data_IF_635225531306
#
_entry.id   IF_635225531306
#
_cell.length_a   1.000
_cell.length_b   1.000
_cell.length_c   1.000
_cell.angle_alpha   90.00
_cell.angle_beta   90.00
_cell.angle_gamma   90.00
#
_symmetry.space_group_name_H-M   'P 1'
#
loop_
_entity.id
_entity.type
_entity.pdbx_description
1 polymer ?
#
# COMPACT_ATOMS: atom_id res chain seq x y z
N UNK A 1 -6.75 -15.19 15.44
CA UNK A 1 -8.30 -16.01 14.94
C UNK A 1 -8.08 -15.56 13.48
N UNK A 2 -7.79 -17.46 13.19
CA UNK A 2 -7.82 -18.05 11.52
C UNK A 2 -9.16 -17.70 10.38
N UNK A 3 -9.24 -16.97 10.20
CA UNK A 3 -10.32 -17.05 8.92
C UNK A 3 -10.93 -18.35 7.97
N UNK A 4 -11.77 -18.75 7.23
CA UNK A 4 -12.42 -19.68 6.45
C UNK A 4 -11.22 -20.24 5.83
N UNK A 5 -10.28 -19.46 5.59
CA UNK A 5 -9.38 -19.36 4.46
C UNK A 5 -8.05 -19.89 5.21
N UNK A 6 -7.89 -20.24 6.54
CA UNK A 6 -6.51 -20.55 7.10
C UNK A 6 -5.37 -19.19 7.53
N UNK A 7 -6.15 -18.25 7.02
CA UNK A 7 -5.18 -17.05 7.40
C UNK A 7 -5.17 -16.66 8.95
N UNK A 8 -4.77 -16.46 9.72
CA UNK A 8 -4.55 -15.85 10.89
C UNK A 8 -4.97 -14.20 11.04
N UNK A 9 -6.41 -14.20 11.32
CA UNK A 9 -6.63 -12.48 11.42
C UNK A 9 -6.81 -12.43 12.77
N UNK A 10 -5.67 -11.32 12.71
CA UNK A 10 -5.38 -10.74 14.11
C UNK A 10 -6.88 -9.57 14.40
N UNK A 11 -7.43 -9.54 15.26
CA UNK A 11 -8.35 -8.67 15.71
C UNK A 11 -8.33 -7.62 15.67
N UNK A 12 -8.26 -7.18 13.70
CA UNK A 12 -7.97 -5.51 13.44
C UNK A 12 -9.35 -5.10 13.18
N UNK A 13 -9.84 -4.02 14.36
CA UNK A 13 -11.03 -3.35 14.57
C UNK A 13 -11.05 -2.69 13.40
N UNK A 14 -9.83 -1.66 12.76
CA UNK A 14 -9.93 -1.01 11.60
C UNK A 14 -8.81 -1.61 10.80
N UNK A 15 -9.15 -0.79 9.53
CA UNK A 15 -8.53 -1.46 8.21
C UNK A 15 -7.44 -0.43 8.33
N UNK A 16 -6.13 -1.30 7.61
CA UNK A 16 -4.94 -0.34 7.80
C UNK A 16 -4.92 0.85 7.49
N UNK A 17 -5.54 1.36 6.34
CA UNK A 17 -5.56 2.61 5.77
C UNK A 17 -7.00 3.41 6.58
N UNK A 18 -7.52 3.00 6.94
CA UNK A 18 -8.50 4.34 7.82
C UNK A 18 -7.98 4.15 9.20
N UNK A 19 -7.03 3.57 9.54
CA UNK A 19 -6.45 3.60 11.06
C UNK A 19 -5.44 4.89 10.95
N UNK A 20 -6.35 5.70 11.79
CA UNK A 20 -5.35 7.22 11.94
C UNK A 20 -5.22 7.64 13.23
N UNK A 21 -4.88 6.49 14.24
CA UNK A 21 -4.23 6.60 15.10
C UNK A 21 -3.06 5.70 15.73
N UNK A 22 -2.46 4.78 14.81
CA UNK A 22 -1.45 4.22 14.97
C UNK A 22 -0.24 5.02 13.61
N UNK A 23 0.93 4.83 14.46
CA UNK A 23 2.01 5.23 13.47
C UNK A 23 2.28 4.11 12.78
N UNK A 24 3.10 4.64 11.84
CA UNK A 24 3.53 3.66 10.79
C UNK A 24 4.46 3.94 10.59
N UNK A 25 5.44 3.79 9.32
CA UNK A 25 6.91 3.57 8.59
C UNK A 25 6.61 4.95 7.79
N UNK A 26 5.76 4.96 7.10
CA UNK A 26 5.47 6.21 6.30
C UNK A 26 5.01 7.61 7.11
N UNK A 27 4.12 7.23 8.19
CA UNK A 27 4.03 8.41 9.18
C UNK A 27 4.99 8.26 9.63
N UNK A 28 5.81 8.23 9.93
CA UNK A 28 7.37 8.48 10.57
C UNK A 28 8.22 9.38 9.65
N UNK A 29 8.01 9.02 8.25
CA UNK A 29 8.30 9.65 6.89
C UNK A 29 7.73 11.23 7.08
N UNK A 30 6.44 11.41 7.49
CA UNK A 30 5.91 12.33 7.59
C UNK A 30 6.53 13.26 8.58
N UNK A 31 6.67 12.66 9.81
CA UNK A 31 7.56 13.46 10.89
C UNK A 31 8.85 13.80 10.74
N UNK A 32 9.52 13.14 10.23
CA UNK A 32 11.12 13.49 9.21
C UNK A 32 10.74 14.45 8.30
N UNK A 33 9.96 14.67 7.55
CA UNK A 33 9.90 15.65 5.96
C UNK A 33 9.24 16.89 7.15
N UNK A 34 8.39 16.93 7.57
CA UNK A 34 7.76 18.24 7.52
C UNK A 34 7.45 18.88 9.53
N UNK A 35 8.40 17.50 10.08
CA UNK A 35 7.81 18.10 11.97
C UNK A 35 6.76 17.60 12.26
N UNK A 36 6.43 17.90 13.77
CA UNK A 36 5.26 16.90 14.43
C UNK A 36 4.06 17.75 13.67
N UNK A 37 3.88 19.27 13.13
CA UNK A 37 2.60 19.68 12.55
C UNK A 37 1.91 19.09 12.20
N UNK A 38 3.07 18.72 10.61
CA UNK A 38 2.83 17.93 9.57
C UNK A 38 2.45 16.65 9.63
N UNK A 39 3.27 16.04 10.62
CA UNK A 39 2.90 14.01 11.26
C UNK A 39 1.27 14.73 11.82
N UNK A 40 1.24 15.35 12.57
CA UNK A 40 -0.23 15.97 13.02
C UNK A 40 -1.55 15.54 12.33
N UNK A 41 -1.16 16.52 11.15
CA UNK A 41 -2.61 16.66 9.97
C UNK A 41 -2.42 15.54 9.30
N UNK A 42 -1.55 15.12 8.91
CA UNK A 42 -1.38 14.13 7.59
C UNK A 42 -1.54 12.89 8.71
N UNK A 43 -1.86 12.53 10.08
CA UNK A 43 -2.34 11.75 10.46
C UNK A 43 -3.45 11.44 10.81
N UNK A 44 -4.07 13.03 10.82
CA UNK A 44 -5.62 13.06 11.51
C UNK A 44 -6.69 13.31 10.19
N UNK A 45 -5.95 12.77 8.89
CA UNK A 45 -6.24 12.89 7.72
C UNK A 45 -6.97 14.61 6.85
N UNK A 46 -6.29 15.19 7.76
CA UNK A 46 -6.18 17.01 7.53
C UNK A 46 -5.99 17.58 6.23
N UNK A 47 -4.55 16.74 5.94
CA UNK A 47 -3.60 17.11 4.76
C UNK A 47 -3.94 15.70 3.68
N UNK A 48 -4.25 15.71 2.48
CA UNK A 48 -3.88 14.92 1.91
C UNK A 48 -2.47 14.17 0.93
N UNK A 49 -2.60 12.92 1.19
CA UNK A 49 -0.87 12.37 0.73
C UNK A 49 -0.69 12.69 -0.40
N UNK A 50 0.77 12.79 -1.17
CA UNK A 50 1.26 12.92 -2.57
C UNK A 50 0.19 11.49 -3.32
N UNK A 51 -0.40 12.80 -4.61
CA UNK A 51 -0.73 10.97 -5.70
C UNK A 51 0.02 11.09 -6.62
N UNK A 52 0.86 10.60 -6.77
CA UNK A 52 1.42 10.27 -8.25
C UNK A 52 1.58 8.74 -9.07
N UNK A 53 0.97 9.27 -10.35
CA UNK A 53 1.17 7.90 -11.27
C UNK A 53 2.33 7.01 -11.16
N UNK A 54 3.49 6.88 -10.06
CA UNK A 54 4.23 6.49 -9.79
C UNK A 54 3.87 5.40 -8.66
N UNK A 55 3.06 6.04 -7.61
CA UNK A 55 2.79 5.39 -6.55
C UNK A 55 1.26 4.40 -6.81
N UNK A 56 0.77 5.17 -7.60
CA UNK A 56 -0.39 4.34 -8.37
C UNK A 56 -0.27 3.07 -9.08
N UNK A 57 0.85 3.40 -9.70
CA UNK A 57 1.59 1.93 -10.49
C UNK A 57 1.99 1.23 -9.60
N UNK A 58 2.75 1.65 -8.50
CA UNK A 58 3.50 0.60 -8.08
C UNK A 58 2.69 0.38 -7.10
N UNK A 59 1.26 0.42 -6.28
CA UNK A 59 -0.09 -0.02 -5.35
C UNK A 59 -0.52 -1.19 -6.59
N UNK A 60 -0.87 -0.79 -7.84
CA UNK A 60 -1.20 -1.91 -9.06
C UNK A 60 -0.31 -3.41 -9.16
N UNK A 61 1.21 -2.83 -9.11
CA UNK A 61 1.70 -3.47 -9.32
C UNK A 61 1.85 -4.88 -7.85
N UNK A 62 1.92 -4.38 -7.04
CA UNK A 62 2.21 -5.41 -5.26
C UNK A 62 0.43 -5.64 -5.49
N UNK A 63 -0.34 -4.60 -5.62
CA UNK A 63 -1.88 -5.91 -5.61
C UNK A 63 -1.74 -6.89 -6.49
N UNK A 64 -1.36 -7.12 -8.12
CA UNK A 64 -1.51 -7.63 -8.72
C UNK A 64 -0.29 -9.66 -8.37
N UNK A 65 0.80 -8.66 -7.58
CA UNK A 65 1.96 -9.90 -7.05
C UNK A 65 1.72 -10.84 -5.64
N UNK A 66 1.19 -9.96 -4.79
CA UNK A 66 1.05 -10.11 -3.26
C UNK A 66 -0.39 -10.24 -3.22
N UNK A 67 -1.26 -10.32 -4.09
CA UNK A 67 -3.18 -9.80 -3.57
C UNK A 67 -4.09 -10.01 -4.74
N UNK A 68 -3.44 -11.28 -5.54
CA UNK A 68 -4.82 -11.35 -7.02
C UNK A 68 -5.73 -11.56 -6.61
N UNK A 69 -6.59 -11.90 -5.86
CA UNK A 69 -7.56 -11.95 -5.75
C UNK A 69 -8.30 -10.51 -5.52
N UNK A 70 -7.45 -9.57 -4.44
CA UNK A 70 -8.03 -7.99 -4.19
C UNK A 70 -7.84 -7.53 -5.61
N UNK A 71 -6.44 -7.61 -6.36
CA UNK A 71 -6.48 -7.20 -7.44
C UNK A 71 -7.40 -7.40 -8.62
N UNK A 72 -7.92 -8.45 -8.79
CA UNK A 72 -9.51 -8.60 -9.36
C UNK A 72 -10.58 -8.09 -9.55
N UNK A 73 -10.72 -7.58 -7.79
CA UNK A 73 -12.11 -6.92 -7.17
C UNK A 73 -11.62 -5.03 -7.72
N UNK A 74 -10.59 -4.83 -7.48
CA UNK A 74 -9.72 -3.65 -7.61
C UNK A 74 -9.95 -2.96 -9.10
N UNK A 75 -9.34 -4.03 -9.46
CA UNK A 75 -8.95 -3.46 -11.12
C UNK A 75 -9.98 -4.01 -12.23
N UNK A 76 -10.07 -3.65 -13.87
CA UNK A 76 -10.26 -4.30 -14.62
C UNK A 76 -9.72 -3.76 -16.17
N UNK A 77 -9.24 -5.23 -16.84
CA UNK A 77 -8.49 -4.81 -18.31
C UNK A 77 -9.57 -4.14 -18.98
N UNK A 78 -9.66 -3.07 -19.35
CA UNK A 78 -10.28 -2.44 -20.06
C UNK A 78 -9.76 -1.89 -21.73
N UNK A 79 -10.02 -3.06 -22.67
CA UNK A 79 -9.69 -3.11 -24.03
C UNK A 79 -10.19 -2.12 -24.69
N UNK A 80 -11.31 -1.36 -24.53
CA UNK A 80 -12.64 -1.02 -25.48
C UNK A 80 -11.95 0.54 -25.19
N UNK A 81 -12.93 1.36 -26.05
CA UNK A 81 -13.18 2.89 -25.96
C UNK A 81 -13.47 3.44 -24.61
N UNK A 82 -12.49 4.21 -24.72
CA UNK A 82 -12.78 5.47 -23.34
C UNK A 82 -12.56 7.42 -24.17
N UNK A 83 -13.43 7.78 -23.17
CA UNK A 83 -13.14 9.28 -23.49
C UNK A 83 -11.91 9.79 -23.60
N UNK A 84 -11.85 10.22 -24.65
CA UNK A 84 -10.64 11.19 -25.40
C UNK A 84 -10.04 12.59 -24.82
N UNK A 85 -10.99 13.17 -23.99
CA UNK A 85 -11.19 14.28 -23.46
C UNK A 85 -12.46 14.99 -22.58
N UNK A 86 -12.21 15.44 -21.44
CA UNK A 86 -12.73 15.76 -20.40
C UNK A 86 -14.39 16.30 -20.78
N UNK A 87 -15.07 16.67 -22.08
CA UNK A 87 -16.02 17.12 -21.83
C UNK A 87 -16.69 15.50 -22.48
N UNK A 88 -15.81 14.97 -23.40
CA UNK A 88 -16.07 12.97 -23.57
C UNK A 88 -16.58 12.64 -22.34
N UNK A 89 -15.35 12.60 -20.92
CA UNK A 89 -15.62 11.97 -20.20
C UNK A 89 -16.92 12.57 -19.15
N UNK A 90 -17.31 13.86 -19.40
CA UNK A 90 -18.29 14.55 -18.61
C UNK A 90 -19.64 14.41 -19.00
N UNK A 91 -19.91 14.44 -20.58
CA UNK A 91 -20.88 13.64 -21.30
C UNK A 91 -21.12 12.00 -20.80
N UNK A 92 -20.29 10.99 -20.81
CA UNK A 92 -20.52 9.70 -20.82
C UNK A 92 -21.05 9.99 -18.80
N UNK A 93 -20.18 10.64 -17.74
CA UNK A 93 -21.01 11.03 -16.49
C UNK A 93 -22.53 10.91 -16.37
N UNK A 94 -23.09 12.19 -16.81
CA UNK A 94 -23.85 12.98 -16.94
C UNK A 94 -24.83 11.81 -17.51
N UNK A 95 -24.18 11.20 -18.76
CA UNK A 95 -25.38 10.05 -19.28
C UNK A 95 -25.37 8.92 -18.77
N UNK A 96 -24.59 8.15 -18.22
CA UNK A 96 -24.53 7.37 -16.78
C UNK A 96 -25.63 7.37 -15.44
N UNK A 97 -25.28 9.03 -15.06
CA UNK A 97 -26.43 9.54 -14.57
C UNK A 97 -28.02 9.76 -14.27
N UNK A 98 -27.95 9.63 -15.40
CA UNK A 98 -29.24 10.37 -16.16
C UNK A 98 -30.63 9.43 -15.33
N UNK A 99 -31.56 9.59 -15.01
CA UNK A 99 -32.82 9.01 -14.67
C UNK A 99 -33.66 9.16 -16.01
N UNK A 100 -33.69 9.84 -16.48
CA UNK A 100 -34.64 10.27 -17.91
C UNK A 100 -34.73 8.73 -18.51
N UNK A 101 -36.17 8.62 -18.91
CA UNK A 101 -36.58 6.98 -19.07
C UNK A 101 -36.40 7.16 -21.19
N UNK A 102 -36.22 8.30 -21.67
CA UNK A 102 -36.84 8.73 -22.93
C UNK A 102 -34.77 9.01 -23.79
N UNK A 103 -34.70 8.18 -23.98
CA UNK A 103 -32.89 8.19 -24.48
C UNK A 103 -32.70 9.35 -24.75
N UNK A 104 -33.47 9.39 -26.04
CA UNK A 104 -33.19 11.25 -26.90
C UNK A 104 -33.28 11.96 -26.40
N UNK A 105 -33.70 11.99 -25.02
CA UNK A 105 -33.62 13.23 -24.04
C UNK A 105 -32.60 13.21 -23.59
N UNK A 106 -31.92 11.85 -22.61
CA UNK A 106 -31.15 11.93 -21.93
C UNK A 106 -29.72 12.13 -22.69
N UNK A 107 -29.30 11.63 -23.78
CA UNK A 107 -28.06 11.93 -25.08
C UNK A 107 -28.43 13.97 -24.88
N UNK A 108 -29.22 14.21 -25.17
CA UNK A 108 -29.01 15.96 -25.52
C UNK A 108 -28.90 16.72 -24.21
N UNK A 109 -29.42 16.33 -23.22
CA UNK A 109 -29.64 16.40 -21.50
C UNK A 109 -27.68 16.07 -21.18
N UNK A 110 -27.33 15.36 -21.31
CA UNK A 110 -25.86 15.08 -21.36
C UNK A 110 -24.89 15.68 -22.29
N UNK A 111 -25.43 16.01 -23.64
CA UNK A 111 -24.41 16.63 -24.32
C UNK A 111 -24.47 18.46 -23.78
N UNK A 112 -25.56 18.94 -23.81
CA UNK A 112 -25.63 20.19 -22.94
C UNK A 112 -25.17 20.39 -22.05
N UNK A 113 -24.90 19.50 -21.21
CA UNK A 113 -24.24 20.08 -19.83
C UNK A 113 -22.71 19.59 -20.09
N UNK A 114 -22.13 18.60 -21.15
CA UNK A 114 -20.81 18.12 -21.13
C UNK A 114 -19.80 19.29 -22.78
N UNK A 115 -20.90 19.89 -23.93
CA UNK A 115 -20.07 20.86 -24.55
C UNK A 115 -21.19 22.11 -24.84
N UNK A 116 -20.28 23.04 -25.37
CA UNK A 116 -21.14 24.32 -26.05
C UNK A 116 -22.29 23.99 -26.62
N UNK A 117 -23.48 25.11 -26.68
CA UNK A 117 -24.23 25.14 -27.13
C UNK A 117 -24.68 25.95 -27.84
N UNK A 118 -23.64 26.96 -28.07
CA UNK A 118 -23.50 28.39 -28.69
C UNK A 118 -23.80 27.24 -30.42
N UNK A 119 -24.73 28.29 -31.43
CA UNK A 119 -24.76 27.93 -32.77
C UNK A 119 -25.52 26.43 -33.09
N UNK A 120 -25.75 26.06 -32.26
CA UNK A 120 -25.78 24.54 -32.43
C UNK A 120 -27.49 24.04 -32.54
N UNK A 121 -28.36 23.35 -33.01
CA UNK A 121 -29.76 23.19 -33.46
C UNK A 121 -29.62 21.61 -32.23
N UNK A 122 -31.02 21.35 -31.95
CA UNK A 122 -30.82 20.25 -30.84
C UNK A 122 -31.14 19.11 -31.60
N UNK A 123 -31.34 19.33 -33.00
CA UNK A 123 -31.29 17.96 -34.00
C UNK A 123 -29.57 17.45 -34.28
N UNK A 124 -28.42 18.69 -34.82
CA UNK A 124 -27.43 18.64 -34.01
C UNK A 124 -26.61 18.16 -33.24
N UNK A 125 -26.74 18.31 -32.17
CA UNK A 125 -26.69 18.07 -30.68
C UNK A 125 -26.65 16.93 -30.70
N UNK A 126 -28.28 16.38 -30.86
CA UNK A 126 -28.33 14.91 -30.81
C UNK A 126 -27.22 14.20 -31.39
N UNK A 127 -27.62 14.07 -32.70
CA UNK A 127 -26.78 13.75 -33.53
C UNK A 127 -24.96 13.29 -33.27
N UNK A 128 -24.93 14.84 -32.96
CA UNK A 128 -23.45 14.29 -31.92
C UNK A 128 -23.14 13.60 -30.90
N UNK A 129 -24.18 13.71 -29.73
CA UNK A 129 -24.44 12.41 -28.86
C UNK A 129 -24.57 11.49 -28.89
N UNK A 130 -25.81 11.32 -29.84
CA UNK A 130 -25.65 9.75 -30.64
C UNK A 130 -24.46 8.88 -30.79
N UNK A 131 -23.73 10.02 -31.73
CA UNK A 131 -22.10 9.34 -32.55
C UNK A 131 -21.34 8.97 -31.04
N UNK A 132 -21.32 9.73 -30.29
CA UNK A 132 -20.06 9.89 -28.65
C UNK A 132 -21.03 8.78 -27.81
N UNK A 133 -22.06 8.44 -27.97
CA UNK A 133 -22.46 7.51 -27.14
C UNK A 133 -23.05 6.17 -27.40
N UNK A 134 -22.70 6.14 -29.00
CA UNK A 134 -22.71 4.82 -29.60
C UNK A 134 -21.13 4.40 -29.62
N UNK A 135 -20.19 4.92 -29.98
CA UNK A 135 -18.41 4.72 -29.69
C UNK A 135 -18.21 4.26 -28.43
N UNK A 136 -19.29 4.75 -26.93
CA UNK A 136 -18.88 4.84 -25.90
C UNK A 136 -19.43 3.94 -25.25
N UNK A 137 -20.37 3.55 -25.87
CA UNK A 137 -21.48 2.58 -25.19
C UNK A 137 -20.84 1.51 -23.81
N UNK A 138 -19.89 0.95 -23.96
CA UNK A 138 -19.28 -0.40 -22.98
C UNK A 138 -18.35 0.63 -21.93
N UNK A 139 -18.23 2.12 -21.90
CA UNK A 139 -17.88 3.01 -21.00
C UNK A 139 -19.09 3.64 -20.25
N UNK A 140 -20.39 3.91 -20.73
CA UNK A 140 -21.22 4.49 -20.25
C UNK A 140 -22.01 3.41 -19.39
N UNK A 141 -21.77 2.00 -20.42
CA UNK A 141 -22.47 0.63 -19.89
C UNK A 141 -21.57 0.32 -18.05
N UNK A 142 -20.15 0.51 -18.45
CA UNK A 142 -19.86 0.58 -17.15
C UNK A 142 -20.29 1.46 -15.95
N UNK A 143 -19.94 2.45 -16.21
CA UNK A 143 -20.13 3.55 -15.28
C UNK A 143 -21.89 3.57 -14.78
N UNK A 144 -22.73 2.87 -15.43
CA UNK A 144 -24.20 2.64 -15.11
C UNK A 144 -24.14 1.38 -14.32
N UNK A 145 -23.25 0.38 -14.32
CA UNK A 145 -23.25 -0.18 -13.34
C UNK A 145 -22.83 -0.12 -12.35
N UNK A 146 -22.06 1.02 -12.33
CA UNK A 146 -21.45 1.51 -10.71
C UNK A 146 -20.27 0.54 -10.19
N UNK A 147 -19.72 0.31 -11.65
CA UNK A 147 -18.24 -0.89 -11.35
C UNK A 147 -17.23 0.02 -10.78
N UNK A 148 -16.89 0.16 -9.62
CA UNK A 148 -15.79 0.83 -8.67
C UNK A 148 -14.54 0.33 -9.15
N UNK A 149 -14.21 -0.65 -10.17
CA UNK A 149 -12.79 -0.75 -10.33
C UNK A 149 -12.43 0.09 -11.42
N UNK A 150 -10.78 -0.02 -10.87
CA UNK A 150 -10.18 0.89 -11.84
C UNK A 150 -9.66 0.52 -13.27
N UNK A 151 -9.95 1.07 -14.04
CA UNK A 151 -9.57 0.54 -15.50
C UNK A 151 -8.39 0.25 -15.83
N UNK A 152 -7.77 -0.64 -16.09
CA UNK A 152 -6.20 -0.27 -16.54
C UNK A 152 -6.03 -0.86 -17.85
N UNK A 153 -5.27 -0.01 -19.01
CA UNK A 153 -4.75 -1.15 -19.92
C UNK A 153 -4.50 -2.20 -19.59
N UNK A 154 -4.56 -2.44 -21.47
CA UNK A 154 -3.87 -3.87 -21.88
C UNK A 154 -2.27 -3.86 -21.74
N UNK A 155 -1.53 -2.66 -22.32
CA UNK A 155 -0.43 -2.63 -21.75
C UNK A 155 0.23 -2.74 -20.33
N UNK A 156 -0.76 -1.86 -19.49
CA UNK A 156 -0.25 -2.25 -18.07
C UNK A 156 -0.16 -3.32 -17.42
N UNK A 157 -1.49 -4.72 -18.13
CA UNK A 157 -1.98 -5.95 -17.53
C UNK A 157 -0.68 -6.61 -18.21
N UNK A 158 -0.12 -6.16 -19.64
CA UNK A 158 0.99 -6.83 -20.41
C UNK A 158 2.23 -6.74 -19.14
N UNK A 159 2.75 -5.59 -18.88
CA UNK A 159 3.48 -5.19 -18.15
C UNK A 159 3.27 -6.24 -16.65
N UNK A 160 2.24 -5.86 -16.53
CA UNK A 160 1.89 -7.05 -15.03
C UNK A 160 2.38 -8.72 -15.32
N UNK A 161 1.50 -9.11 -16.45
CA UNK A 161 1.98 -10.43 -16.33
C UNK A 161 3.71 -10.96 -17.23
N UNK A 162 4.47 -9.43 -17.28
CA UNK A 162 5.74 -9.78 -17.80
C UNK A 162 6.28 -9.88 -16.32
N UNK A 163 6.26 -8.98 -15.28
CA UNK A 163 7.04 -8.58 -13.97
C UNK A 163 6.67 -10.14 -12.88
N UNK A 164 5.23 -10.55 -13.10
CA UNK A 164 4.86 -11.95 -12.34
C UNK A 164 5.93 -12.86 -13.40
N UNK A 165 6.04 -13.16 -14.51
CA UNK A 165 6.91 -14.39 -15.14
C UNK A 165 8.07 -14.03 -14.74
N UNK A 166 8.84 -12.99 -14.54
CA UNK A 166 10.28 -12.80 -14.13
C UNK A 166 10.37 -12.64 -12.59
N UNK A 167 9.01 -12.52 -11.79
CA UNK A 167 9.86 -13.26 -10.88
C UNK A 167 9.65 -14.37 -10.64
N UNK A 168 8.76 -15.40 -11.03
CA UNK A 168 8.48 -16.89 -11.20
C UNK A 168 10.12 -17.68 -12.01
N UNK A 169 10.87 -16.92 -12.70
CA UNK A 169 12.03 -17.42 -13.23
C UNK A 169 12.94 -16.73 -12.97
N UNK A 170 12.61 -16.30 -11.58
CA UNK A 170 14.19 -14.97 -10.78
C UNK A 170 14.45 -16.51 -9.74
N UNK A 171 15.58 -17.07 -9.42
CA UNK A 171 16.12 -18.02 -8.93
C UNK A 171 15.71 -17.62 -7.80
N UNK A 172 15.95 -16.69 -6.83
CA UNK A 172 15.91 -16.38 -5.52
C UNK A 172 14.88 -15.30 -5.65
N UNK A 173 13.90 -14.55 -6.19
CA UNK A 173 12.38 -14.03 -6.04
C UNK A 173 11.29 -15.12 -5.64
N UNK A 174 11.56 -16.27 -6.62
CA UNK A 174 10.37 -17.55 -6.88
C UNK A 174 10.71 -17.78 -5.38
N UNK A 175 11.39 -17.95 -4.47
CA UNK A 175 11.54 -19.08 -3.33
C UNK A 175 11.04 -17.85 -2.10
N UNK A 176 11.38 -16.50 -2.14
CA UNK A 176 11.12 -15.61 -1.26
C UNK A 176 9.21 -15.27 -1.48
N UNK A 177 9.35 -14.98 -2.62
CA UNK A 177 7.77 -14.19 -2.91
C UNK A 177 7.01 -15.70 -3.22
N UNK A 178 7.06 -16.56 -1.91
CA UNK A 178 6.11 -18.15 -2.30
C UNK A 178 4.51 -17.42 -1.94
N UNK A 179 4.04 -18.45 -2.31
CA UNK A 179 2.23 -18.79 -1.96
C UNK A 179 2.05 -18.57 -1.08
N UNK A 180 1.20 -17.49 0.24
CA UNK A 180 0.74 -17.69 1.42
C UNK A 180 0.46 -18.93 1.53
N UNK A 181 0.90 -19.52 3.27
CA UNK A 181 1.10 -21.05 3.19
C UNK A 181 1.22 -20.49 5.10
N UNK A 182 0.22 -21.70 5.67
CA UNK A 182 0.11 -21.84 7.13
C UNK A 182 0.57 -23.71 7.43
N UNK A 183 1.49 -24.34 7.43
CA UNK A 183 1.14 -25.53 7.57
C UNK A 183 1.50 -25.85 9.69
N UNK A 184 0.79 -26.62 9.78
CA UNK A 184 0.39 -27.38 11.17
C UNK A 184 1.01 -28.59 11.31
N UNK A 185 1.17 -29.11 12.45
CA UNK A 185 1.95 -30.27 13.44
C UNK A 185 0.44 -31.59 13.23
N UNK A 186 -1.15 -30.37 13.69
CA UNK A 186 -2.02 -30.69 13.69
C UNK A 186 -3.25 -30.17 12.57
N UNK A 187 -3.43 -31.21 11.13
CA UNK A 187 -3.77 -30.45 10.19
C UNK A 187 -4.94 -30.68 10.44
N UNK A 188 -5.89 -31.03 11.69
CA UNK A 188 -7.43 -30.97 11.43
C UNK A 188 -8.09 -30.28 12.78
N UNK A 189 -7.05 -29.06 13.81
CA UNK A 189 -7.78 -28.34 14.31
C UNK A 189 -7.95 -27.24 13.53
N UNK A 190 -9.17 -26.34 14.03
CA UNK A 190 -9.90 -25.70 13.25
C UNK A 190 -9.56 -24.59 13.28
N UNK A 191 -8.67 -24.40 14.63
CA UNK A 191 -7.51 -23.18 14.78
C UNK A 191 -6.39 -23.62 15.24
N UNK A 192 -5.08 -23.25 14.69
CA UNK A 192 -3.89 -24.06 14.90
C UNK A 192 -3.37 -23.50 16.37
N UNK A 193 -2.87 -24.07 17.34
CA UNK A 193 -2.98 -23.42 18.45
C UNK A 193 -1.22 -22.71 18.28
N UNK A 194 -0.47 -21.90 18.80
CA UNK A 194 0.75 -21.42 18.54
C UNK A 194 2.07 -22.18 18.07
N UNK A 195 1.92 -23.28 19.13
CA UNK A 195 3.00 -24.25 19.43
C UNK A 195 2.69 -25.36 18.34
N UNK A 196 1.72 -25.24 17.74
CA UNK A 196 1.80 -26.36 16.34
C UNK A 196 2.45 -26.13 14.93
N UNK A 197 2.14 -24.46 15.29
CA UNK A 197 2.67 -24.02 13.27
C UNK A 197 4.34 -24.13 13.52
N UNK A 198 4.51 -24.67 12.17
CA UNK A 198 5.49 -25.24 11.84
C UNK A 198 6.24 -24.31 10.86
N UNK A 199 5.18 -23.87 9.58
CA UNK A 199 5.77 -22.88 8.73
C UNK A 199 4.20 -21.96 8.53
N UNK A 200 4.85 -20.41 8.23
CA UNK A 200 3.50 -19.46 7.97
C UNK A 200 4.37 -19.02 6.99
N UNK A 201 3.54 -18.19 5.69
CA UNK A 201 4.17 -17.32 4.83
C UNK A 201 2.52 -16.42 4.50
N UNK A 202 3.14 -15.46 4.61
CA UNK A 202 2.21 -14.27 4.71
C UNK A 202 2.79 -13.33 3.43
N UNK A 203 1.30 -12.73 2.77
CA UNK A 203 1.43 -11.75 1.71
C UNK A 203 0.55 -10.44 2.17
N UNK A 204 0.84 -8.71 2.41
CA UNK A 204 0.62 -8.04 2.72
C UNK A 204 -0.07 -8.30 4.25
N UNK A 205 0.98 -8.51 5.19
CA UNK A 205 0.55 -8.90 6.35
C UNK A 205 0.86 -7.84 7.53
N UNK A 206 -0.81 -7.16 8.23
CA UNK A 206 -0.89 -6.30 8.80
C UNK A 206 -0.39 -6.78 10.23
N UNK A 207 0.12 -5.61 11.35
CA UNK A 207 0.52 -6.09 12.44
C UNK A 207 0.10 -4.64 13.32
N UNK A 208 -0.41 -4.65 14.33
CA UNK A 208 -0.50 -3.81 15.23
C UNK A 208 0.14 -3.77 16.28
N UNK A 209 1.02 -3.32 16.70
CA UNK A 209 1.79 -3.26 18.04
C UNK A 209 2.04 -2.12 19.05
N UNK A 210 2.95 -2.35 19.85
CA UNK A 210 3.42 -1.22 20.46
C UNK A 210 4.58 -1.18 20.75
N UNK A 211 5.20 0.04 20.55
CA UNK A 211 7.04 0.54 20.25
C UNK A 211 6.71 1.06 22.08
N UNK A 212 7.36 -0.21 22.86
CA UNK A 212 7.58 0.56 24.72
C UNK A 212 9.17 1.52 24.43
N UNK A 213 8.55 2.65 24.66
CA UNK A 213 9.40 3.45 25.58
C UNK A 213 9.72 3.23 26.92
N UNK A 214 9.14 2.92 27.55
CA UNK A 214 8.66 2.81 28.69
C UNK A 214 8.52 1.40 29.51
N UNK A 215 8.10 0.54 30.56
CA UNK A 215 7.49 -0.42 30.97
C UNK A 215 5.95 -0.59 30.87
N UNK A 216 5.68 0.14 30.47
CA UNK A 216 4.15 0.12 30.51
C UNK A 216 3.34 1.43 29.67
N UNK A 217 4.08 2.35 28.83
CA UNK A 217 4.22 3.16 27.94
C UNK A 217 4.51 3.47 26.57
N UNK A 218 3.71 3.50 25.70
CA UNK A 218 4.51 3.57 24.20
C UNK A 218 3.92 4.19 23.29
N UNK A 219 4.37 3.94 21.85
CA UNK A 219 3.64 4.68 20.76
C UNK A 219 2.87 3.42 20.53
N UNK A 220 1.09 3.57 19.46
CA UNK A 220 0.24 2.16 19.13
C UNK A 220 1.27 2.38 17.57
N UNK A 221 1.40 1.44 17.46
CA UNK A 221 1.72 1.26 15.65
C UNK A 221 1.21 0.40 14.88
N UNK A 222 1.37 0.38 13.73
CA UNK A 222 0.93 -0.32 12.28
C UNK A 222 1.91 -0.41 11.59
N UNK A 223 2.13 -2.00 10.86
CA UNK A 223 2.81 -2.62 9.91
C UNK A 223 1.92 -2.74 8.84
N UNK A 224 2.34 -2.67 7.50
CA UNK A 224 1.93 -3.95 6.77
C UNK A 224 3.18 -4.30 5.74
N UNK A 225 3.47 -5.35 6.00
CA UNK A 225 4.39 -6.16 5.23
C UNK A 225 3.85 -7.23 4.38
N UNK A 226 4.96 -6.07 2.88
CA UNK A 226 4.72 -7.23 1.45
C UNK A 226 4.82 -8.20 1.75
N UNK A 227 5.82 -9.29 2.62
CA UNK A 227 6.04 -10.12 2.80
C UNK A 227 6.93 -10.71 4.23
N UNK A 228 6.11 -12.05 4.73
CA UNK A 228 6.40 -12.35 5.81
C UNK A 228 6.84 -14.32 5.83
N UNK A 229 7.65 -14.62 5.92
CA UNK A 229 7.79 -16.15 6.13
C UNK A 229 8.19 -16.16 7.43
N UNK A 230 7.73 -17.19 8.47
CA UNK A 230 7.70 -18.08 9.70
C UNK A 230 8.21 -19.21 9.32
N UNK A 231 10.07 -19.63 9.55
CA UNK A 231 9.84 -21.20 9.70
C UNK A 231 10.03 -21.11 11.10
N UNK A 232 9.25 -21.88 11.87
CA UNK A 232 9.04 -22.61 13.00
C UNK A 232 10.20 -23.69 13.73
N UNK A 233 10.44 -24.02 12.40
CA UNK A 233 11.40 -25.69 12.62
C UNK A 233 12.91 -25.20 12.88
N UNK A 234 13.04 -23.73 12.21
CA UNK A 234 14.44 -23.34 12.20
C UNK A 234 14.84 -21.94 13.09
N UNK A 235 13.25 -21.75 13.62
CA UNK A 235 13.55 -20.53 14.15
C UNK A 235 14.05 -19.46 13.46
N UNK A 236 13.33 -18.78 12.09
CA UNK A 236 13.89 -18.37 11.13
C UNK A 236 12.61 -17.20 10.71
N UNK A 237 12.90 -15.76 10.44
CA UNK A 237 11.88 -15.02 9.99
C UNK A 237 12.47 -14.51 8.21
N UNK A 238 11.84 -14.68 7.67
CA UNK A 238 12.36 -14.08 6.26
C UNK A 238 11.19 -12.75 6.19
N UNK A 239 11.69 -11.06 5.59
CA UNK A 239 10.85 -9.78 5.71
C UNK A 239 11.55 -9.85 4.82
N UNK A 240 10.37 -9.56 3.76
CA UNK A 240 10.75 -8.73 2.17
C UNK A 240 9.78 -7.52 1.62
N UNK A 241 10.54 -7.15 1.15
CA UNK A 241 9.23 -5.55 0.62
C UNK A 241 9.90 -5.20 -0.63
N UNK A 242 8.45 -5.04 -1.42
CA UNK A 242 8.88 -5.10 -3.18
C UNK A 242 8.60 -3.50 -3.41
N UNK A 243 9.66 -3.43 -4.47
CA UNK A 243 9.98 -1.74 -4.67
C UNK A 243 10.15 -1.74 -5.99
N UNK A 244 8.87 -0.80 -6.66
CA UNK A 244 9.44 -0.46 -7.80
C UNK A 244 10.17 1.04 -8.37
N UNK A 245 10.89 0.99 -9.31
CA UNK A 245 11.86 1.69 -9.60
C UNK A 245 12.02 1.56 -10.83
N UNK A 246 12.51 3.45 -11.59
CA UNK A 246 12.88 3.36 -13.12
C UNK A 246 14.83 3.45 -13.16
N UNK A 247 15.41 3.53 -11.96
CA UNK A 247 16.80 3.25 -11.66
C UNK A 247 17.04 2.06 -11.19
N UNK A 248 16.71 0.72 -11.39
CA UNK A 248 16.95 -0.58 -11.17
C UNK A 248 18.75 -0.92 -10.69
N UNK A 249 19.36 -0.32 -11.62
CA UNK A 249 20.69 -0.11 -11.92
C UNK A 249 21.51 -0.02 -10.57
N UNK A 250 20.96 1.43 -10.38
CA UNK A 250 21.42 2.63 -9.27
C UNK A 250 20.29 2.57 -8.25
N UNK A 251 19.86 1.12 -7.87
CA UNK A 251 18.84 1.19 -6.46
C UNK A 251 19.71 1.17 -5.15
N UNK A 252 21.25 1.65 -4.90
CA UNK A 252 21.33 2.25 -3.61
C UNK A 252 21.11 3.59 -3.51
N UNK A 253 20.83 4.20 -4.37
CA UNK A 253 20.50 6.02 -4.75
C UNK A 253 19.40 5.72 -3.67
N UNK A 254 18.34 4.84 -4.36
CA UNK A 254 16.94 4.77 -4.11
C UNK A 254 17.12 3.81 -2.57
N UNK A 255 17.85 3.27 -1.92
CA UNK A 255 17.85 2.52 -0.68
C UNK A 255 18.38 3.50 0.42
N UNK A 256 19.51 4.64 0.12
CA UNK A 256 19.74 5.64 0.86
C UNK A 256 18.36 6.95 1.38
N UNK A 257 18.22 7.48 -0.33
CA UNK A 257 17.30 8.60 -0.35
C UNK A 257 16.07 8.31 0.58
N UNK A 258 15.23 7.06 -0.05
CA UNK A 258 13.59 6.39 1.04
C UNK A 258 14.14 5.81 2.18
N UNK A 259 15.36 6.05 2.38
CA UNK A 259 15.55 5.11 4.37
C UNK A 259 14.78 3.95 4.25
N UNK A 260 15.00 2.81 3.35
CA UNK A 260 14.46 1.62 3.49
C UNK A 260 14.97 0.73 4.43
N UNK A 261 16.04 1.10 4.72
CA UNK A 261 16.75 0.36 5.97
C UNK A 261 15.81 0.87 7.34
N UNK A 262 15.54 1.91 7.16
CA UNK A 262 14.37 2.29 8.29
C UNK A 262 13.57 1.22 8.08
N UNK A 263 12.35 1.32 6.95
CA UNK A 263 11.45 0.64 6.72
C UNK A 263 11.78 -0.70 7.27
N UNK A 264 12.70 -1.54 7.06
CA UNK A 264 12.98 -2.59 7.21
C UNK A 264 13.28 -3.26 8.62
N UNK A 265 14.13 -2.08 9.13
CA UNK A 265 14.09 -1.87 11.00
C UNK A 265 12.49 -1.93 11.96
N UNK A 266 11.81 -0.79 10.75
CA UNK A 266 10.55 -0.96 11.44
C UNK A 266 9.38 -2.02 11.55
N UNK A 267 9.48 -3.49 10.43
CA UNK A 267 9.17 -4.00 10.45
C UNK A 267 9.58 -4.79 11.03
N UNK A 268 10.80 -5.17 11.09
CA UNK A 268 11.74 -6.16 12.34
C UNK A 268 11.22 -6.04 13.46
N UNK A 269 10.99 -4.88 14.02
CA UNK A 269 10.64 -4.69 15.72
C UNK A 269 9.03 -5.19 15.49
N UNK A 270 8.28 -4.96 14.67
CA UNK A 270 6.79 -5.65 14.74
C UNK A 270 6.79 -6.89 14.48
N UNK A 271 7.64 -7.68 14.04
CA UNK A 271 7.65 -9.23 14.00
C UNK A 271 8.47 -9.21 15.22
N UNK A 272 9.16 -9.10 15.61
CA UNK A 272 9.28 -9.25 17.02
C UNK A 272 8.82 -9.12 17.76
N UNK A 273 8.25 -7.88 18.17
CA UNK A 273 6.48 -7.67 19.03
C UNK A 273 5.70 -8.96 19.07
N UNK A 274 5.23 -9.24 17.21
CA UNK A 274 4.43 -10.66 17.25
C UNK A 274 5.07 -11.87 17.31
N UNK A 275 6.60 -12.25 17.01
CA UNK A 275 6.27 -13.34 17.56
C UNK A 275 6.76 -13.51 19.39
N UNK A 276 6.31 -12.64 20.13
CA UNK A 276 6.86 -12.42 21.47
C UNK A 276 5.90 -12.50 22.50
N UNK A 277 4.47 -11.54 21.92
CA UNK A 277 3.57 -10.98 22.41
C UNK A 277 2.26 -11.84 21.42
N UNK A 278 2.09 -12.38 20.32
CA UNK A 278 0.86 -12.68 19.74
C UNK A 278 1.66 -14.51 19.84
N UNK A 279 2.53 -14.58 19.84
CA UNK A 279 2.70 -16.13 19.72
C UNK A 279 3.68 -16.75 20.62
N UNK A 280 4.14 -15.95 21.56
CA UNK A 280 4.69 -16.07 23.21
C UNK A 280 5.82 -17.06 22.54
N UNK A 281 6.78 -16.78 21.83
CA UNK A 281 7.63 -17.07 21.19
C UNK A 281 9.20 -16.32 21.71
N UNK A 282 10.21 -17.07 22.13
CA UNK A 282 11.43 -16.33 22.41
C UNK A 282 12.11 -15.82 21.18
N UNK A 283 11.66 -14.65 20.85
CA UNK A 283 12.41 -13.81 19.59
C UNK A 283 13.82 -13.99 19.56
N UNK A 284 14.31 -14.05 20.70
CA UNK A 284 16.00 -14.46 20.92
C UNK A 284 16.98 -15.48 19.85
N UNK A 285 15.89 -16.28 19.68
CA UNK A 285 16.31 -17.77 19.19
C UNK A 285 16.40 -17.99 17.53
N UNK A 286 15.37 -16.23 17.35
CA UNK A 286 14.87 -16.26 15.80
C UNK A 286 16.33 -15.27 15.26
N UNK A 287 16.39 -16.41 13.99
CA UNK A 287 17.38 -15.11 13.28
C UNK A 287 16.69 -14.64 12.13
N UNK A 288 17.00 -13.50 10.95
CA UNK A 288 16.13 -12.52 10.67
C UNK A 288 17.05 -12.97 9.68
N UNK A 289 16.58 -12.74 8.38
CA UNK A 289 16.80 -12.42 6.62
C UNK A 289 15.59 -11.23 6.47
N UNK A 290 16.83 -10.13 5.50
CA UNK A 290 15.43 -9.24 5.06
C UNK A 290 16.21 -8.73 3.21
N UNK A 291 15.03 -8.90 2.81
CA UNK A 291 15.17 -8.76 1.45
C UNK A 291 14.51 -7.51 0.79
N UNK A 292 14.86 -6.99 -0.33
CA UNK A 292 14.58 -5.76 -1.42
C UNK A 292 14.23 -6.45 -2.59
N UNK A 293 13.16 -6.39 -3.15
CA UNK A 293 12.93 -6.83 -4.42
C UNK A 293 12.40 -5.83 -5.37
N UNK A 294 13.56 -5.56 -6.18
CA UNK A 294 13.70 -4.05 -7.01
C UNK A 294 13.19 -4.57 -8.34
N UNK A 295 12.01 -3.74 -8.97
CA UNK A 295 11.41 -4.09 -10.11
C UNK A 295 11.24 -3.33 -10.71
N UNK A 296 11.98 -3.46 -12.39
CA UNK A 296 12.40 -2.15 -13.04
C UNK A 296 10.66 -1.73 -13.60
N UNK A 297 10.68 -0.35 -13.77
CA UNK A 297 9.55 0.33 -14.84
C UNK A 297 9.62 0.77 -15.55
N UNK A 298 10.39 1.11 -16.63
CA UNK A 298 10.85 1.53 -17.55
C UNK A 298 10.74 0.63 -18.73
N UNK A 299 10.39 -0.59 -18.63
CA UNK A 299 10.07 -1.45 -19.53
C UNK A 299 10.59 -2.51 -20.27
N UNK A 300 12.14 -3.01 -19.50
CA UNK A 300 12.64 -4.36 -19.39
C UNK A 300 11.84 -5.08 -17.92
N UNK A 301 11.10 -4.50 -17.17
CA UNK A 301 10.44 -5.07 -16.34
C UNK A 301 11.28 -6.50 -15.50
N UNK A 302 12.44 -6.08 -15.27
CA UNK A 302 13.28 -6.81 -15.28
C UNK A 302 13.36 -6.87 -13.07
N UNK A 303 13.75 -8.06 -13.08
CA UNK A 303 13.74 -8.09 -11.16
C UNK A 303 15.32 -8.50 -10.68
N UNK A 304 15.20 -7.58 -9.74
CA UNK A 304 16.70 -7.73 -8.70
C UNK A 304 16.35 -7.87 -7.33
N UNK A 305 16.87 -8.81 -6.57
CA UNK A 305 16.98 -9.33 -5.31
C UNK A 305 18.09 -8.51 -4.51
N UNK A 306 18.20 -8.52 -3.98
CA UNK A 306 18.96 -7.69 -2.67
C UNK A 306 19.03 -7.97 -1.23
N UNK A 307 19.40 -8.94 -0.99
CA UNK A 307 19.99 -9.45 0.19
C UNK A 307 20.54 -7.93 1.37
N UNK A 308 19.74 -7.73 2.36
CA UNK A 308 20.00 -6.65 3.23
C UNK A 308 20.81 -6.99 4.26
N UNK A 309 22.16 -6.68 4.64
CA UNK A 309 22.46 -7.17 6.07
C UNK A 309 21.88 -6.45 7.19
N UNK A 310 22.00 -7.33 8.33
CA UNK A 310 20.80 -7.53 9.49
C UNK A 310 21.95 -6.37 10.31
N UNK A 311 23.29 -6.23 10.12
CA UNK A 311 23.99 -4.85 10.79
C UNK A 311 23.45 -3.53 10.15
N UNK A 312 22.97 -3.44 9.21
CA UNK A 312 22.58 -1.94 8.79
C UNK A 312 20.93 -1.96 8.76
N UNK A 313 20.25 -3.05 8.77
CA UNK A 313 19.01 -3.08 9.22
C UNK A 313 19.26 -2.52 11.26
N UNK A 314 19.96 -2.88 11.48
CA UNK A 314 20.05 -2.76 12.91
C UNK A 314 20.09 -1.28 13.22
N UNK A 315 21.05 -0.43 12.38
CA UNK A 315 21.79 0.78 12.73
C UNK A 315 20.86 1.69 12.88
N UNK A 316 19.52 1.13 12.22
CA UNK A 316 18.62 2.30 12.61
C UNK A 316 17.28 2.00 13.70
N UNK A 317 18.14 1.24 14.70
CA UNK A 317 17.18 1.36 15.82
C UNK A 317 17.05 2.33 16.64
N UNK A 318 18.48 3.22 17.11
CA UNK A 318 18.35 4.24 17.43
C UNK A 318 17.43 5.64 17.25
N UNK A 319 17.57 5.57 15.41
CA UNK A 319 16.81 6.13 14.80
C UNK A 319 15.38 6.79 15.12
N UNK A 320 15.01 5.11 14.94
CA UNK A 320 13.47 4.96 15.39
C UNK A 320 13.65 5.26 16.46
N UNK A 321 13.87 4.88 17.66
CA UNK A 321 13.81 4.90 19.22
C UNK A 321 13.55 6.24 19.74
N UNK A 322 14.75 7.25 19.12
CA UNK A 322 14.54 8.47 19.02
C UNK A 322 13.32 9.45 18.54
N UNK A 323 13.04 9.17 17.17
CA UNK A 323 11.79 9.38 16.59
C UNK A 323 10.03 9.18 17.39
N UNK A 324 9.83 8.17 17.81
CA UNK A 324 9.29 7.24 18.81
C UNK A 324 9.36 7.96 20.37
N UNK A 325 10.31 8.23 20.72
CA UNK A 325 10.17 9.19 21.90
C UNK A 325 9.77 10.31 21.56
N UNK A 326 10.16 11.01 20.59
CA UNK A 326 8.96 12.45 20.63
C UNK A 326 7.75 12.61 20.01
N UNK A 327 7.58 11.40 19.25
CA UNK A 327 6.11 11.12 18.75
C UNK A 327 5.69 11.14 20.03
N UNK A 328 5.93 9.93 20.79
CA UNK A 328 5.23 9.69 22.34
C UNK A 328 5.71 11.31 23.26
N UNK A 329 6.59 11.92 23.30
CA UNK A 329 6.46 13.18 23.93
C UNK A 329 5.52 14.17 23.28
N UNK A 330 5.16 14.10 22.02
CA UNK A 330 3.64 15.14 21.24
C UNK A 330 2.49 14.37 21.77
N UNK A 331 2.44 13.08 21.65
CA UNK A 331 1.08 12.48 22.02
C UNK A 331 0.92 12.64 23.55
N UNK A 332 1.52 12.77 24.44
CA UNK A 332 1.26 12.97 25.88
C UNK A 332 1.13 14.63 26.40
N UNK A 333 1.78 15.39 25.77
CA UNK A 333 1.44 16.76 25.96
C UNK A 333 0.77 17.43 25.15
N UNK A 334 0.43 17.11 24.01
CA UNK A 334 -0.55 17.32 22.76
C UNK A 334 -0.11 18.63 22.90
N UNK A 335 1.12 18.97 22.04
CA UNK A 335 1.99 19.99 21.51
C UNK A 335 2.52 19.77 20.29
N UNK A 336 1.77 20.18 19.23
CA UNK A 336 2.26 19.86 18.10
C UNK A 336 2.58 20.74 17.16
N UNK A 337 2.62 22.07 17.12
CA UNK A 337 3.15 23.36 16.75
C UNK A 337 4.34 23.09 15.94
N UNK A 338 5.67 22.84 17.34
CA UNK A 338 6.82 23.30 17.28
C UNK A 338 7.32 21.89 17.67
N UNK A 339 8.62 21.50 17.45
CA UNK A 339 9.74 20.21 17.87
C UNK A 339 9.76 20.35 19.78
N UNK A 340 10.04 19.28 20.28
CA UNK A 340 10.24 19.02 21.24
C UNK A 340 11.06 20.04 22.24
N UNK A 341 12.66 20.28 21.26
CA UNK A 341 13.35 21.35 21.82
C UNK A 341 12.92 22.58 22.04
N UNK A 342 11.64 22.85 21.56
CA UNK A 342 11.50 24.52 21.27
C UNK A 342 10.59 24.47 22.58
N UNK A 343 9.87 23.52 22.92
CA UNK A 343 8.86 23.13 24.37
C UNK A 343 9.57 23.26 25.48
N UNK A 344 10.79 22.56 25.56
CA UNK A 344 11.53 22.18 26.25
C UNK A 344 12.80 22.67 27.15
N UNK A 345 13.75 23.47 25.74
CA UNK A 345 14.52 24.66 25.85
C UNK A 345 14.05 25.96 26.04
N UNK A 346 14.77 27.10 24.69
CA UNK A 346 14.67 28.55 25.38
C UNK A 346 13.24 29.22 24.15
N UNK A 347 13.05 28.55 23.20
CA UNK A 347 12.35 28.21 22.01
C UNK A 347 13.28 28.58 20.90
N UNK A 348 14.36 27.94 20.89
CA UNK A 348 15.30 27.56 19.57
C UNK A 348 14.91 26.12 18.68
N UNK A 349 15.48 25.90 17.78
CA UNK A 349 14.91 24.53 17.13
C UNK A 349 16.17 24.54 16.71
N UNK A 350 16.89 23.18 16.89
CA UNK A 350 18.02 23.02 16.32
C UNK A 350 18.05 22.72 14.90
N UNK A 351 19.16 22.84 14.16
CA UNK A 351 18.98 22.20 12.84
C UNK A 351 19.83 21.32 12.56
N UNK A 352 19.21 19.96 12.15
CA UNK A 352 20.35 18.89 11.71
C UNK A 352 20.96 19.09 10.49
N UNK A 353 22.30 19.63 10.16
CA UNK A 353 22.69 20.46 9.27
C UNK A 353 23.87 18.81 8.45
#
# INVERSE_FOLDING_TARGET
>A
MVDLDGNMKMNIDTPYYEDHERVSNSSIGWFLKGGPSYFYKMLKGEIEGEKSTALERGTMIHSYILTPEEFQKDYVVWDKSRPSSAQQEKFCQALASSLELEPNRAILDAYKQAYSTAGKSEDKMLSEGLKIASTLKDYIDFLKANDGRIMISHWDYQMLEKIKHNIQSHKLASKIIETPVLETSKPFLDKPEPGTIIRAAYHEFHINWTYYIKMAAGVKCKSLLDGLTLDFKNKKAIIYDLKTTQKLWHFEDSINQYDYLRQLCYYYQAVVWYLRYELGEDWNKWSFEFYIIGIDTTGSNDIRVFKIDQFDVYSRKDTILNIMQDIWWHQTTDQWEHSRDYYEGDGSESLNL
#
